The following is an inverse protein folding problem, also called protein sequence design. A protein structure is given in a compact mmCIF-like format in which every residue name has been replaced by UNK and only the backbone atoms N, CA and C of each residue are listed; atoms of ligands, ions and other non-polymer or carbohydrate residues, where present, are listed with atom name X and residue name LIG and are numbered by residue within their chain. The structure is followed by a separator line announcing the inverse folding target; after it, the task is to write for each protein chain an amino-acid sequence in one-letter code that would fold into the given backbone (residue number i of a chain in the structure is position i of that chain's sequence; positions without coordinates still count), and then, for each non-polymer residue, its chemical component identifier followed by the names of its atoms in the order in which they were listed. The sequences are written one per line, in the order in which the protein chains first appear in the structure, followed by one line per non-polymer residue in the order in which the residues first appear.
data_IF_194920140779
#
_entry.id   IF_194920140779
#
_cell.length_a   1.000
_cell.length_b   1.000
_cell.length_c   1.000
_cell.angle_alpha   90.00
_cell.angle_beta   90.00
_cell.angle_gamma   90.00
#
_symmetry.space_group_name_H-M   'P 1'
#
loop_
_entity.id
_entity.type
_entity.pdbx_description
1 polymer ?
#
# COMPACT_ATOMS: atom_id res chain seq x y z
N UNK A 1 11.40 -5.11 42.90
CA UNK A 1 10.14 -4.72 42.15
C UNK A 1 10.41 -4.56 40.77
N UNK A 2 11.25 -5.97 39.80
CA UNK A 2 11.39 -6.29 38.79
C UNK A 2 11.34 -7.26 38.53
N UNK A 3 9.79 -7.91 38.01
CA UNK A 3 9.61 -9.32 37.50
C UNK A 3 8.14 -8.76 36.64
N UNK A 4 7.70 -8.49 36.32
CA UNK A 4 6.40 -8.27 35.27
C UNK A 4 6.57 -8.17 33.82
N UNK A 5 7.85 -8.12 33.17
CA UNK A 5 8.03 -7.60 32.03
C UNK A 5 8.23 -8.59 31.13
N UNK A 6 8.53 -9.75 31.31
CA UNK A 6 9.05 -11.10 31.11
C UNK A 6 7.86 -11.60 30.06
N UNK A 7 6.88 -11.82 30.49
CA UNK A 7 5.56 -12.89 30.12
C UNK A 7 4.60 -12.61 29.53
N UNK A 8 4.55 -11.00 28.98
CA UNK A 8 3.67 -10.86 27.79
C UNK A 8 4.10 -11.24 26.01
N UNK A 9 5.21 -10.91 26.19
CA UNK A 9 5.99 -11.08 24.72
C UNK A 9 6.08 -12.49 24.69
N UNK A 10 5.96 -13.22 25.14
CA UNK A 10 5.94 -14.80 25.10
C UNK A 10 4.87 -15.07 24.83
N UNK A 11 3.75 -15.01 25.53
CA UNK A 11 2.32 -15.54 25.38
C UNK A 11 1.88 -14.60 24.40
N UNK A 12 2.02 -14.07 23.18
CA UNK A 12 1.69 -13.24 21.90
C UNK A 12 2.17 -13.86 20.80
N UNK A 13 3.72 -14.29 21.39
CA UNK A 13 4.54 -14.57 20.30
C UNK A 13 3.96 -16.21 19.77
N UNK A 14 3.62 -16.79 21.15
CA UNK A 14 2.84 -17.98 21.09
C UNK A 14 1.75 -18.50 20.71
N UNK A 15 0.96 -17.04 21.14
CA UNK A 15 -0.62 -17.36 20.17
C UNK A 15 -0.93 -16.95 18.88
N UNK A 16 0.57 -16.04 18.63
CA UNK A 16 0.44 -15.54 16.79
C UNK A 16 0.89 -17.19 16.22
N UNK A 17 1.85 -17.94 16.56
CA UNK A 17 2.23 -18.92 16.19
C UNK A 17 0.96 -20.05 16.27
N UNK A 18 0.59 -19.89 17.15
CA UNK A 18 -0.40 -20.94 17.23
C UNK A 18 -1.65 -20.87 16.62
N UNK A 19 -2.29 -19.74 16.35
CA UNK A 19 -3.09 -19.15 15.51
C UNK A 19 -2.61 -19.08 13.94
N UNK A 20 -1.39 -19.21 13.77
CA UNK A 20 -0.75 -19.41 12.26
C UNK A 20 -0.96 -20.86 11.55
N UNK A 21 -0.77 -21.69 12.78
CA UNK A 21 -0.78 -23.45 12.60
C UNK A 21 -2.54 -23.59 12.21
N UNK A 22 -2.89 -23.37 12.25
CA UNK A 22 -4.77 -23.83 12.57
C UNK A 22 -5.44 -24.03 10.81
N UNK A 23 -5.30 -22.73 10.20
CA UNK A 23 -5.61 -22.96 8.72
C UNK A 23 -4.65 -22.01 7.42
N UNK A 24 -4.07 -23.11 7.27
CA UNK A 24 -3.16 -22.40 5.94
C UNK A 24 -3.70 -21.26 4.73
N UNK A 25 -4.56 -21.27 4.76
CA UNK A 25 -5.52 -20.42 3.81
C UNK A 25 -5.50 -19.26 4.25
N UNK A 26 -5.44 -18.85 5.58
CA UNK A 26 -5.85 -17.94 6.75
C UNK A 26 -4.17 -17.33 6.73
N UNK A 27 -2.93 -17.60 6.81
CA UNK A 27 -1.80 -17.78 6.50
C UNK A 27 -1.19 -17.20 5.51
N UNK A 28 -1.81 -17.50 4.27
CA UNK A 28 -1.31 -17.00 2.95
C UNK A 28 -2.50 -15.45 2.52
N UNK A 29 -3.29 -15.36 2.90
CA UNK A 29 -4.19 -14.43 2.96
C UNK A 29 -3.61 -13.06 3.81
N UNK A 30 -3.32 -13.24 5.07
CA UNK A 30 -2.06 -12.35 5.92
C UNK A 30 -0.98 -12.08 5.36
N UNK A 31 -0.17 -12.98 4.68
CA UNK A 31 0.95 -12.31 4.31
C UNK A 31 1.04 -11.74 2.77
N UNK A 32 0.29 -12.09 2.08
CA UNK A 32 -0.69 -10.84 1.04
C UNK A 32 -1.06 -9.90 1.21
N UNK A 33 -1.66 -9.40 2.56
CA UNK A 33 -2.01 -8.06 3.04
C UNK A 33 -1.07 -7.33 3.38
N UNK A 34 0.12 -8.42 3.84
CA UNK A 34 1.28 -7.54 4.63
C UNK A 34 2.30 -7.08 3.45
N UNK A 35 2.45 -7.50 2.32
CA UNK A 35 3.13 -7.61 1.39
C UNK A 35 2.09 -6.72 0.21
N UNK A 36 1.19 -5.98 0.62
CA UNK A 36 0.40 -5.32 -0.08
C UNK A 36 0.63 -3.69 0.71
N UNK A 37 0.62 -3.74 2.41
CA UNK A 37 1.41 -2.43 3.01
C UNK A 37 2.35 -2.32 2.69
N UNK A 38 3.50 -3.45 2.34
CA UNK A 38 4.77 -3.16 2.67
C UNK A 38 5.07 -2.43 0.54
N UNK A 39 4.63 -2.80 -0.17
CA UNK A 39 4.52 -2.54 -1.30
C UNK A 39 4.05 -1.10 -1.68
N UNK A 40 2.78 -0.45 -0.66
CA UNK A 40 2.13 0.88 -0.67
C UNK A 40 2.94 1.33 0.38
N UNK A 41 3.73 1.23 1.39
CA UNK A 41 4.50 1.89 1.98
C UNK A 41 6.10 2.59 1.87
N UNK A 42 6.59 1.49 0.55
CA UNK A 42 7.75 1.56 -0.38
C UNK A 42 7.47 2.75 -1.53
N UNK A 43 6.22 2.42 -2.51
CA UNK A 43 5.71 3.80 -3.06
C UNK A 43 5.37 5.19 -2.27
N UNK A 44 4.75 5.27 -1.04
CA UNK A 44 5.00 6.09 -0.31
C UNK A 44 5.96 6.58 -0.49
N UNK A 45 7.22 6.11 0.15
CA UNK A 45 8.45 6.39 0.49
C UNK A 45 9.18 7.23 -0.66
N UNK A 46 9.27 6.30 -1.82
CA UNK A 46 9.85 6.84 -2.96
C UNK A 46 8.84 8.00 -3.72
N UNK A 47 7.33 8.39 -3.56
CA UNK A 47 6.66 9.31 -3.69
C UNK A 47 6.87 10.62 -2.93
N UNK A 48 6.94 10.30 -1.37
CA UNK A 48 7.32 11.14 -0.11
C UNK A 48 8.62 12.60 -0.98
N UNK A 49 9.58 11.52 -0.97
CA UNK A 49 10.90 12.56 -1.40
C UNK A 49 11.34 13.38 -2.51
N UNK A 50 10.28 13.57 -3.59
CA UNK A 50 10.24 14.54 -4.29
C UNK A 50 9.35 15.65 -3.87
N UNK A 51 8.17 14.77 -3.21
CA UNK A 51 7.27 16.07 -2.65
C UNK A 51 7.79 16.70 -1.23
N UNK A 52 8.25 16.39 -0.57
CA UNK A 52 9.07 17.65 0.82
C UNK A 52 9.64 18.73 0.07
N UNK A 53 9.88 19.15 -1.19
CA UNK A 53 10.34 20.35 -1.67
C UNK A 53 9.29 21.10 -1.88
N UNK A 54 8.46 22.42 -1.10
CA UNK A 54 8.00 23.06 -1.47
C UNK A 54 7.71 23.63 -2.99
N UNK A 55 8.49 23.86 -3.11
CA UNK A 55 8.73 24.09 -4.83
C UNK A 55 8.55 23.11 -6.54
N UNK A 56 8.68 22.00 -5.69
CA UNK A 56 8.95 20.77 -6.54
C UNK A 56 7.12 20.38 -6.41
N UNK A 57 7.03 20.51 -5.00
CA UNK A 57 5.30 20.42 -4.68
C UNK A 57 4.48 21.12 -5.37
N UNK A 58 4.92 22.54 -5.34
CA UNK A 58 3.71 23.37 -6.11
C UNK A 58 3.85 23.42 -7.57
N UNK A 59 5.37 23.08 -7.99
CA UNK A 59 5.36 23.17 -9.33
C UNK A 59 4.56 21.68 -10.19
N UNK A 60 4.50 20.88 -9.06
CA UNK A 60 3.70 19.44 -9.87
C UNK A 60 2.34 19.78 -9.37
N UNK A 61 1.75 20.42 -8.19
CA UNK A 61 0.21 20.26 -8.32
C UNK A 61 -0.10 21.47 -9.31
N UNK A 62 1.04 22.54 -9.91
CA UNK A 62 0.31 23.80 -11.00
C UNK A 62 0.56 23.45 -12.16
N UNK A 63 1.42 22.46 -12.47
CA UNK A 63 0.61 21.68 -13.69
C UNK A 63 -0.22 20.17 -13.62
N UNK A 64 -0.49 19.83 -12.45
CA UNK A 64 -0.95 18.97 -12.10
C UNK A 64 -2.36 19.53 -12.09
N UNK A 65 -3.22 18.88 -13.13
CA UNK A 65 -4.82 19.02 -12.48
C UNK A 65 -4.98 18.69 -11.36
N UNK A 66 -5.40 19.77 -10.35
CA UNK A 66 -5.14 19.11 -8.92
C UNK A 66 -5.83 17.67 -8.63
N UNK A 67 -6.99 17.32 -9.42
CA UNK A 67 -7.23 15.85 -9.35
C UNK A 67 -6.41 14.75 -9.33
N UNK A 68 -4.83 14.68 -10.16
CA UNK A 68 -4.54 13.75 -10.63
C UNK A 68 -3.58 13.19 -9.24
N UNK A 69 -3.12 14.27 -8.73
CA UNK A 69 -2.11 14.44 -7.78
C UNK A 69 -3.13 14.08 -6.49
N UNK A 70 -4.84 14.38 -5.98
CA UNK A 70 -5.23 14.27 -5.05
C UNK A 70 -5.81 12.61 -5.50
N UNK A 71 -6.01 11.83 -6.82
CA UNK A 71 -6.30 10.72 -6.57
C UNK A 71 -4.96 9.61 -6.23
N UNK A 72 -3.34 10.33 -6.55
CA UNK A 72 -2.13 9.71 -6.25
C UNK A 72 -1.86 9.85 -4.60
N UNK A 73 -2.37 10.52 -4.20
CA UNK A 73 -2.13 11.09 -2.67
C UNK A 73 -3.29 9.93 -2.23
N UNK A 74 -4.38 9.67 -2.17
CA UNK A 74 -5.54 9.42 -1.80
C UNK A 74 -5.26 7.82 -2.19
N UNK A 75 -4.88 7.50 -3.13
CA UNK A 75 -4.52 6.00 -3.62
C UNK A 75 -3.87 5.34 -2.38
N UNK A 76 -2.79 5.89 -2.35
CA UNK A 76 -1.42 5.23 -1.63
C UNK A 76 -1.59 5.57 -0.31
N UNK A 77 -1.91 6.91 0.45
CA UNK A 77 -2.22 6.48 2.22
C UNK A 77 -3.41 5.97 2.26
N UNK A 78 -4.67 6.32 1.43
CA UNK A 78 -6.21 5.71 1.63
C UNK A 78 -5.57 4.04 1.52
N UNK A 79 -5.13 3.20 0.67
CA UNK A 79 -5.21 2.24 0.89
C UNK A 79 -4.41 1.62 1.78
N UNK A 80 -3.27 1.92 2.00
CA UNK A 80 -2.19 1.56 3.28
C UNK A 80 -2.89 1.50 4.15
N UNK A 81 -3.81 2.65 4.73
CA UNK A 81 -4.68 2.41 5.84
C UNK A 81 -5.85 1.58 5.98
N UNK A 82 -5.92 1.25 4.70
CA UNK A 82 -7.52 0.23 4.76
C UNK A 82 -6.89 -1.13 5.04
N UNK A 83 -5.27 -1.50 4.31
CA UNK A 83 -5.06 -2.36 4.39
C UNK A 83 -4.69 -2.78 6.03
N UNK A 84 -3.69 -1.73 6.59
CA UNK A 84 -3.71 -1.57 8.18
C UNK A 84 -4.93 -1.87 8.94
N UNK A 85 -5.72 -1.38 8.76
CA UNK A 85 -7.15 -1.99 9.63
C UNK A 85 -7.55 -3.15 9.43
N UNK A 86 -7.39 -3.66 7.68
CA UNK A 86 -7.94 -5.09 7.96
C UNK A 86 -6.49 -6.27 8.19
N UNK A 87 -5.57 -5.92 7.96
CA UNK A 87 -4.46 -6.77 9.55
C UNK A 87 -4.64 -6.84 10.76
N UNK A 88 -5.36 -5.29 11.63
CA UNK A 88 -5.64 -5.17 12.26
C UNK A 88 -6.89 -6.00 13.21
N UNK A 89 -7.92 -5.83 12.00
CA UNK A 89 -8.97 -7.03 11.85
C UNK A 89 -8.86 -8.14 12.35
N UNK A 90 -8.12 -8.77 11.22
CA UNK A 90 -7.38 -10.07 11.49
C UNK A 90 -6.97 -10.54 12.87
N UNK A 91 -6.08 -9.87 13.42
CA UNK A 91 -5.36 -9.98 15.00
C UNK A 91 -6.59 -9.91 16.00
N UNK A 92 -7.51 -8.87 15.74
CA UNK A 92 -8.89 -8.81 16.75
C UNK A 92 -9.71 -10.11 16.39
N UNK A 93 -9.41 -11.44 15.41
CA UNK A 93 -10.03 -12.42 15.27
C UNK A 93 -11.54 -11.87 14.58
N UNK A 94 -12.10 -11.13 14.10
CA UNK A 94 -12.96 -10.12 13.93
C UNK A 94 -13.36 -10.70 12.26
N UNK A 95 -14.61 -11.92 12.18
CA UNK A 95 -15.17 -12.26 10.89
C UNK A 95 -15.42 -10.26 9.50
N UNK A 96 -14.42 -10.28 8.94
CA UNK A 96 -15.06 -9.12 8.09
C UNK A 96 -15.74 -9.66 6.74
N UNK A 97 -16.80 -9.48 6.54
CA UNK A 97 -17.86 -10.33 5.34
C UNK A 97 -16.98 -9.96 3.74
N UNK A 98 -16.61 -11.46 3.28
CA UNK A 98 -15.81 -11.52 2.10
C UNK A 98 -15.99 -10.62 1.23
N UNK A 99 -17.34 -9.93 0.73
CA UNK A 99 -17.51 -9.11 -0.38
C UNK A 99 -16.74 -7.78 -0.36
N UNK A 100 -17.09 -7.40 1.23
CA UNK A 100 -16.00 -5.93 1.82
C UNK A 100 -14.52 -6.38 1.57
N UNK A 101 -14.11 -7.02 1.60
CA UNK A 101 -12.55 -8.09 1.55
C UNK A 101 -11.98 -7.48 0.00
N UNK A 102 -13.02 -8.40 -0.44
CA UNK A 102 -12.80 -8.57 -2.19
C UNK A 102 -12.92 -6.58 -3.09
N UNK A 103 -13.94 -6.36 -2.45
CA UNK A 103 -14.48 -4.66 -2.65
C UNK A 103 -13.39 -4.10 -2.80
N UNK A 104 -12.60 -4.08 -1.05
CA UNK A 104 -11.22 -2.95 -1.01
C UNK A 104 -10.20 -3.36 -1.64
N UNK A 105 -9.87 -4.46 -2.03
CA UNK A 105 -8.84 -4.88 -2.93
C UNK A 105 -9.25 -4.81 -4.24
N UNK A 106 -9.79 -4.87 -4.80
CA UNK A 106 -10.53 -4.79 -6.38
C UNK A 106 -9.99 -2.77 -6.05
N UNK A 107 -10.92 -2.43 -5.55
CA UNK A 107 -11.00 -0.93 -6.08
C UNK A 107 -9.04 -0.10 -5.72
N UNK A 108 -8.67 -1.05 -4.87
CA UNK A 108 -6.96 -1.10 -4.21
C UNK A 108 -6.40 -1.22 -5.91
N UNK A 109 -6.69 -2.07 -6.30
CA UNK A 109 -5.50 -3.04 -7.40
C UNK A 109 -5.93 -1.85 -8.82
N UNK A 110 -7.25 -1.46 -9.06
CA UNK A 110 -7.63 0.07 -9.85
C UNK A 110 -7.11 1.06 -9.59
N UNK A 111 -6.98 1.83 -8.51
CA UNK A 111 -6.53 3.27 -8.39
C UNK A 111 -5.13 3.06 -8.06
N UNK A 112 -4.25 1.95 -7.57
CA UNK A 112 -2.94 1.81 -7.46
C UNK A 112 -2.02 1.81 -9.12
N UNK A 113 -3.17 1.09 -9.89
CA UNK A 113 -3.24 1.25 -11.32
C UNK A 113 -2.89 2.26 -11.98
N UNK A 114 -3.67 3.07 -11.89
CA UNK A 114 -4.56 4.50 -12.03
C UNK A 114 -3.35 5.35 -11.84
N UNK A 115 -2.48 5.38 -10.27
CA UNK A 115 -1.32 6.11 -9.80
C UNK A 115 -0.45 5.67 -10.27
N UNK A 116 0.15 4.15 -10.74
CA UNK A 116 1.32 4.07 -11.43
C UNK A 116 1.30 4.86 -13.11
N UNK A 117 0.20 4.40 -13.51
CA UNK A 117 0.23 5.16 -14.84
C UNK A 117 0.47 6.60 -14.83
N UNK A 118 0.10 7.39 -13.91
CA UNK A 118 -0.46 8.44 -13.98
C UNK A 118 1.11 9.24 -13.55
N UNK A 119 2.09 8.47 -12.57
CA UNK A 119 3.32 8.11 -12.01
C UNK A 119 4.49 8.29 -13.43
N UNK A 120 4.27 7.16 -14.31
CA UNK A 120 5.02 6.80 -15.47
C UNK A 120 4.70 7.93 -16.48
N UNK A 121 3.57 8.29 -17.03
CA UNK A 121 3.18 9.12 -18.06
C UNK A 121 3.91 10.57 -17.81
N UNK A 122 3.68 10.88 -16.61
CA UNK A 122 3.87 12.23 -15.81
C UNK A 122 5.58 12.48 -16.39
N UNK A 123 6.47 11.08 -15.87
CA UNK A 123 8.12 11.40 -16.29
C UNK A 123 7.85 11.56 -17.91
N UNK A 124 7.12 10.75 -18.68
CA UNK A 124 7.00 11.49 -19.74
C UNK A 124 6.99 12.58 -20.66
N UNK A 125 6.25 13.45 -19.93
CA UNK A 125 5.62 14.82 -20.45
C UNK A 125 6.72 15.95 -19.57
N UNK A 126 7.01 15.94 -18.73
CA UNK A 126 8.31 16.58 -17.92
C UNK A 126 9.21 17.83 -19.03
N UNK A 127 9.61 18.48 -19.22
CA UNK A 127 10.68 19.54 -19.65
C UNK A 127 11.73 19.34 -18.65
N UNK A 128 13.10 18.73 -19.01
CA UNK A 128 13.07 18.86 -17.86
C UNK A 128 14.68 19.54 -17.01
N UNK A 129 14.11 21.11 -17.47
CA UNK A 129 14.65 22.08 -17.01
C UNK A 129 14.31 22.91 -15.85
N UNK A 130 12.88 22.14 -15.38
CA UNK A 130 11.98 22.89 -14.34
C UNK A 130 12.00 22.06 -13.11
N UNK A 131 12.44 20.90 -13.08
CA UNK A 131 12.39 19.68 -11.79
C UNK A 131 13.49 19.08 -12.02
N UNK A 132 14.35 19.04 -10.70
CA UNK A 132 16.03 18.20 -10.52
C UNK A 132 15.70 16.84 -11.16
N UNK A 133 17.12 16.19 -12.09
CA UNK A 133 16.78 15.26 -11.78
C UNK A 133 16.62 13.91 -10.92
N UNK A 134 17.64 14.35 -9.42
CA UNK A 134 17.08 13.91 -8.82
C UNK A 134 15.54 13.06 -8.13
N UNK A 135 14.53 14.14 -8.64
CA UNK A 135 12.84 13.58 -8.28
C UNK A 135 12.90 12.61 -9.62
N UNK A 136 12.69 13.52 -10.42
CA UNK A 136 12.46 12.42 -11.82
C UNK A 136 13.17 10.74 -11.39
N UNK A 137 14.55 10.88 -11.10
CA UNK A 137 15.23 9.53 -11.08
C UNK A 137 14.15 8.60 -9.94
N UNK A 138 13.23 8.76 -9.19
CA UNK A 138 12.46 8.55 -7.94
C UNK A 138 11.27 8.42 -8.34
N UNK A 139 10.05 8.98 -9.13
CA UNK A 139 9.54 9.08 -9.77
C UNK A 139 8.93 7.86 -10.50
N UNK A 140 10.05 7.11 -11.14
CA UNK A 140 10.12 6.15 -11.97
C UNK A 140 10.02 4.55 -11.00
N UNK A 141 10.84 4.73 -10.40
CA UNK A 141 10.40 3.68 -9.44
C UNK A 141 9.67 3.70 -8.22
N UNK A 142 8.57 4.66 -8.20
CA UNK A 142 7.31 4.93 -7.41
C UNK A 142 6.65 4.26 -8.51
N UNK A 143 6.47 4.92 -9.22
CA UNK A 143 5.47 4.29 -10.27
C UNK A 143 5.58 2.78 -10.65
N UNK A 144 6.46 2.65 -10.65
CA UNK A 144 6.41 0.83 -11.13
C UNK A 144 6.38 -0.23 -9.52
N UNK A 145 6.27 0.43 -8.61
CA UNK A 145 6.05 -0.19 -7.45
C UNK A 145 4.84 -0.05 -7.14
N UNK A 146 3.81 0.65 -7.03
CA UNK A 146 2.30 1.27 -7.65
C UNK A 146 1.96 0.44 -8.27
N UNK A 147 2.58 0.45 -10.13
CA UNK A 147 2.00 -1.09 -10.67
C UNK A 147 1.51 -2.35 -9.94
N UNK A 148 3.24 -2.69 -9.37
CA UNK A 148 3.19 -3.81 -8.98
C UNK A 148 2.64 -4.12 -7.87
N UNK A 149 2.08 -3.22 -6.76
CA UNK A 149 0.83 -3.02 -6.14
C UNK A 149 -0.20 -3.83 -6.33
N UNK A 150 -0.62 -2.50 -7.23
CA UNK A 150 -1.58 -3.49 -8.01
C UNK A 150 -1.92 -4.65 -8.65
N UNK A 151 -0.95 -5.40 -9.05
CA UNK A 151 -0.95 -6.67 -9.81
C UNK A 151 -0.87 -7.52 -8.40
N UNK A 152 -0.48 -7.26 -6.99
CA UNK A 152 -1.16 -8.29 -5.89
C UNK A 152 -2.34 -7.68 -5.13
N UNK A 153 -2.59 -6.80 -5.49
CA UNK A 153 -4.01 -6.39 -5.30
C UNK A 153 -4.78 -6.92 -6.04
N UNK A 154 -4.63 -7.10 -7.29
CA UNK A 154 -5.49 -8.02 -8.14
C UNK A 154 -5.42 -9.47 -7.55
N UNK A 155 -4.10 -9.88 -7.60
CA UNK A 155 -3.98 -11.53 -7.34
C UNK A 155 -4.67 -11.53 -5.95
N UNK A 156 -4.51 -10.73 -4.84
CA UNK A 156 -5.35 -10.81 -3.47
C UNK A 156 -7.44 -10.81 -3.79
N UNK A 157 -7.44 -10.08 -4.92
CA UNK A 157 -9.01 -10.39 -4.66
C UNK A 157 -9.42 -11.94 -5.55
N UNK A 158 -8.41 -12.10 -6.39
CA UNK A 158 -8.69 -13.35 -7.19
C UNK A 158 -8.62 -14.72 -6.16
N UNK A 159 -7.69 -14.67 -5.17
CA UNK A 159 -7.69 -15.50 -4.30
C UNK A 159 -8.42 -15.62 -2.79
N UNK A 160 -9.31 -14.41 -2.70
CA UNK A 160 -10.21 -14.01 -1.72
C UNK A 160 -11.77 -14.51 -2.49
N UNK A 161 -11.78 -14.42 -3.87
CA UNK A 161 -13.17 -15.47 -4.74
C UNK A 161 -12.49 -16.72 -4.45
N UNK A 162 -11.36 -16.48 -4.74
CA UNK A 162 -11.55 -18.47 -4.85
C UNK A 162 -11.49 -19.43 -3.64
N UNK A 163 -10.62 -18.56 -2.95
CA UNK A 163 -10.32 -19.23 -1.42
C UNK A 163 -11.23 -19.28 -0.42
N UNK A 164 -11.92 -18.30 -0.23
CA UNK A 164 -12.38 -17.60 0.54
C UNK A 164 -13.70 -18.10 0.91
#
# INVERSE_FOLDING_TARGET
MAEESGRSSGGARMDCARIMGKNPKRMVFLIFKIVEVVLCDVAIGLSNYPFDDVQVRRNFFHNFTDIEGAIVFTSLYGYSLINVVLVVSYFLDEKLPKKMLMIFSSVAAILCCITGVILIVELGNHDYDLVPTEYIDQLLPSGCVAVLASLVFALDTLLTYKYI
#
